data_IF_396406990528
#
_entry.id   IF_396406990528
#
_cell.length_a   1.000
_cell.length_b   1.000
_cell.length_c   1.000
_cell.angle_alpha   90.00
_cell.angle_beta   90.00
_cell.angle_gamma   90.00
#
_symmetry.space_group_name_H-M   'P 1'
#
loop_
_entity.id
_entity.type
_entity.pdbx_description
1 polymer ?
#
# COMPACT_ATOMS: atom_id res chain seq x y z
N UNK A 1 -55.07 12.17 20.60
CA UNK A 1 -53.47 13.35 19.69
C UNK A 1 -52.00 12.21 20.07
N UNK A 2 -52.22 10.91 19.65
CA UNK A 2 -51.54 9.73 19.90
C UNK A 2 -50.90 8.72 18.77
N UNK A 3 -50.71 9.06 18.03
CA UNK A 3 -49.79 8.39 16.63
C UNK A 3 -49.09 9.06 15.63
N UNK A 4 -47.94 9.46 16.33
CA UNK A 4 -46.32 10.80 15.48
C UNK A 4 -45.33 10.38 16.15
N UNK A 5 -45.44 9.45 17.36
CA UNK A 5 -43.91 8.81 18.13
C UNK A 5 -43.39 7.69 17.67
N UNK A 6 -44.26 6.87 16.77
CA UNK A 6 -43.70 5.50 16.84
C UNK A 6 -43.40 5.13 15.14
N UNK A 7 -42.99 6.14 14.65
CA UNK A 7 -42.86 6.24 13.21
C UNK A 7 -41.15 6.81 13.07
N UNK A 8 -41.28 7.88 14.14
CA UNK A 8 -39.56 7.87 13.84
C UNK A 8 -38.11 7.21 14.24
N UNK A 9 -38.76 6.05 15.13
CA UNK A 9 -37.70 4.90 15.75
C UNK A 9 -37.48 4.11 14.83
N UNK A 10 -38.25 3.65 14.36
CA UNK A 10 -38.50 2.23 13.30
C UNK A 10 -37.52 2.90 11.85
N UNK A 11 -37.45 4.20 11.67
CA UNK A 11 -36.65 4.60 10.56
C UNK A 11 -35.13 5.25 10.97
N UNK A 12 -34.90 5.48 11.86
CA UNK A 12 -33.25 5.53 12.90
C UNK A 12 -32.94 3.89 13.10
N UNK A 13 -33.45 3.37 13.42
CA UNK A 13 -33.17 1.28 13.61
C UNK A 13 -32.79 0.83 11.89
N UNK A 14 -33.63 1.78 11.07
CA UNK A 14 -33.23 0.84 9.63
C UNK A 14 -32.36 1.62 9.53
N UNK A 15 -31.83 2.69 9.14
CA UNK A 15 -30.95 3.53 8.44
C UNK A 15 -29.46 2.96 9.29
N UNK A 16 -29.53 3.03 10.90
CA UNK A 16 -28.34 2.33 11.55
C UNK A 16 -28.23 1.03 11.28
N UNK A 17 -29.32 -0.21 10.83
CA UNK A 17 -29.20 -1.33 10.51
C UNK A 17 -28.52 -1.63 8.89
N UNK A 18 -28.82 -0.19 8.28
CA UNK A 18 -27.77 -0.30 6.67
C UNK A 18 -27.00 -0.27 6.48
N UNK A 19 -26.17 0.28 7.76
CA UNK A 19 -24.65 0.13 7.42
C UNK A 19 -23.66 -0.76 8.83
N UNK A 20 -24.49 -2.23 8.96
CA UNK A 20 -24.09 -3.00 9.27
C UNK A 20 -24.64 -4.60 8.33
N UNK A 21 -24.45 -4.12 7.17
CA UNK A 21 -23.80 -5.07 6.17
C UNK A 21 -22.35 -5.27 6.41
N UNK A 22 -21.90 -6.29 7.14
CA UNK A 22 -20.59 -6.23 7.06
C UNK A 22 -20.56 -6.20 5.25
N UNK A 23 -19.71 -5.63 5.08
CA UNK A 23 -18.91 -5.82 3.30
C UNK A 23 -17.86 -7.42 4.01
N UNK A 24 -18.56 -8.64 4.20
CA UNK A 24 -17.67 -9.76 4.84
C UNK A 24 -16.94 -9.96 3.67
N UNK A 25 -16.90 -9.53 2.24
CA UNK A 25 -15.74 -9.76 1.37
C UNK A 25 -15.64 -8.52 0.78
N UNK A 26 -14.74 -7.48 0.76
CA UNK A 26 -14.25 -6.87 -0.38
C UNK A 26 -13.41 -7.60 -1.37
N UNK A 27 -14.67 -8.06 -2.33
CA UNK A 27 -14.04 -9.29 -3.30
C UNK A 27 -13.49 -8.57 -4.18
N UNK A 28 -13.42 -7.10 -4.60
CA UNK A 28 -12.34 -6.27 -5.50
C UNK A 28 -12.29 -6.75 -6.84
N UNK A 29 -12.34 -7.66 -7.27
CA UNK A 29 -12.82 -8.95 -8.52
C UNK A 29 -13.75 -8.19 -9.52
N UNK A 30 -15.53 -7.67 -8.66
CA UNK A 30 -16.10 -6.98 -9.32
C UNK A 30 -15.93 -5.65 -10.37
N UNK A 31 -16.35 -5.47 -11.55
CA UNK A 31 -16.55 -4.30 -12.30
C UNK A 31 -16.62 -2.92 -11.50
N UNK A 32 -15.72 -2.17 -11.26
CA UNK A 32 -15.64 -0.83 -10.98
C UNK A 32 -16.40 -0.90 -9.41
N UNK A 33 -16.18 -0.56 -8.74
CA UNK A 33 -16.61 -0.35 -7.33
C UNK A 33 -15.99 1.09 -6.67
N UNK A 34 -17.13 2.06 -5.92
CA UNK A 34 -16.49 3.32 -5.64
C UNK A 34 -16.58 3.01 -3.68
N UNK A 35 -15.55 2.97 -3.44
CA UNK A 35 -15.00 3.17 -1.83
C UNK A 35 -14.83 4.35 -1.19
N UNK A 36 -15.22 5.60 -1.93
CA UNK A 36 -15.16 6.72 -1.53
C UNK A 36 -15.34 6.98 0.21
N UNK A 37 -14.45 7.60 1.13
CA UNK A 37 -14.73 7.29 2.20
C UNK A 37 -14.96 6.02 3.01
N UNK A 38 -14.90 5.29 2.58
CA UNK A 38 -15.10 4.15 3.50
C UNK A 38 -14.14 4.04 4.36
N UNK A 39 -14.38 3.04 5.43
CA UNK A 39 -13.44 2.55 6.72
C UNK A 39 -13.73 1.19 6.12
N UNK A 40 -12.23 0.78 5.96
CA UNK A 40 -11.80 -0.88 6.15
C UNK A 40 -10.68 -1.17 7.47
N UNK A 41 -10.52 0.02 8.04
CA UNK A 41 -9.05 -0.21 9.18
C UNK A 41 -9.42 -1.27 9.90
N UNK A 42 -8.23 -2.10 9.91
CA UNK A 42 -7.78 -3.15 10.41
C UNK A 42 -8.33 -4.36 10.17
N UNK A 43 -9.13 -4.45 9.11
CA UNK A 43 -10.08 -5.67 8.53
C UNK A 43 -8.97 -6.31 7.26
N UNK A 44 -9.43 -8.02 7.41
CA UNK A 44 -9.21 -8.82 6.33
C UNK A 44 -9.79 -8.53 5.22
N UNK A 45 -8.75 -8.26 4.12
CA UNK A 45 -9.36 -7.70 2.66
C UNK A 45 -8.95 -9.11 1.74
N UNK A 46 -9.61 -9.10 1.02
CA UNK A 46 -9.45 -10.08 -0.62
C UNK A 46 -8.80 -11.73 -0.44
N UNK A 47 -9.92 -12.00 0.59
CA UNK A 47 -8.93 -13.77 0.94
C UNK A 47 -10.00 -14.81 -0.15
N UNK A 48 -10.64 -14.56 -0.98
CA UNK A 48 -11.49 -15.32 -1.56
C UNK A 48 -10.34 -15.38 -3.46
N UNK A 49 -9.22 -14.90 -3.36
CA UNK A 49 -8.97 -15.04 -4.62
C UNK A 49 -8.29 -16.70 -4.75
N UNK A 50 -8.62 -17.10 -5.03
CA UNK A 50 -7.72 -18.94 -4.94
C UNK A 50 -6.49 -19.08 -6.20
N UNK A 51 -5.50 -19.57 -5.88
CA UNK A 51 -3.92 -19.49 -6.55
C UNK A 51 -4.77 -19.80 -8.02
N UNK A 52 -3.87 -18.79 -8.90
CA UNK A 52 -4.33 -18.43 -10.40
C UNK A 52 -5.27 -18.19 -10.50
N UNK A 53 -6.62 -17.82 -9.83
CA UNK A 53 -7.59 -16.47 -10.32
C UNK A 53 -7.33 -15.86 -11.19
N UNK A 54 -7.75 -15.05 -12.71
CA UNK A 54 -7.91 -14.36 -12.91
C UNK A 54 -8.46 -13.12 -12.24
N UNK A 55 -8.84 -13.15 -10.99
CA UNK A 55 -9.38 -12.09 -10.23
C UNK A 55 -8.68 -10.82 -10.14
N UNK A 56 -8.45 -9.43 -9.78
CA UNK A 56 -7.42 -8.50 -9.60
C UNK A 56 -8.27 -8.31 -8.69
N UNK A 57 -7.78 -8.07 -7.44
CA UNK A 57 -8.06 -6.86 -6.21
C UNK A 57 -8.13 -5.38 -6.68
N UNK A 58 -9.61 -5.06 -6.55
CA UNK A 58 -9.10 -3.45 -6.67
C UNK A 58 -9.51 -2.76 -8.17
N UNK A 59 -9.92 -3.75 -9.46
CA UNK A 59 -9.58 -3.92 -10.54
C UNK A 59 -10.74 -2.82 -11.12
N UNK A 60 -10.36 -1.37 -11.63
CA UNK A 60 -11.06 -0.84 -11.68
C UNK A 60 -11.46 0.30 -10.54
N UNK A 61 -11.31 -0.24 -9.92
CA UNK A 61 -12.00 0.54 -8.35
C UNK A 61 -11.48 1.85 -7.80
N UNK A 62 -12.34 2.91 -7.30
CA UNK A 62 -12.26 4.15 -7.20
C UNK A 62 -11.87 3.88 -5.35
N UNK A 63 -10.48 4.76 -4.43
CA UNK A 63 -10.07 4.68 -3.34
C UNK A 63 -10.10 6.24 -3.38
N UNK A 64 -11.37 7.07 -2.68
CA UNK A 64 -10.95 8.30 -2.58
C UNK A 64 -10.98 8.65 -0.72
N UNK A 65 -9.88 9.31 -0.36
CA UNK A 65 -9.80 9.26 1.04
C UNK A 65 -10.38 7.59 1.93
N UNK A 66 -10.68 6.68 0.71
CA UNK A 66 -11.20 5.42 1.86
C UNK A 66 -10.19 5.10 3.08
N UNK A 67 -10.05 4.23 3.92
CA UNK A 67 -9.76 4.51 5.01
C UNK A 67 -9.24 2.65 4.90
N UNK A 68 -7.68 2.39 4.72
CA UNK A 68 -7.74 0.78 4.84
C UNK A 68 -6.25 0.75 5.89
N UNK A 69 -6.32 1.41 6.80
CA UNK A 69 -5.16 1.38 7.98
C UNK A 69 -4.93 -0.18 8.99
N UNK A 70 -4.06 -0.67 9.06
CA UNK A 70 -3.71 -1.51 9.53
C UNK A 70 -4.54 -2.92 8.82
N UNK A 71 -5.04 -2.46 7.61
CA UNK A 71 -6.04 -3.62 7.09
C UNK A 71 -4.83 -5.11 6.34
N UNK A 72 -5.44 -6.44 6.14
CA UNK A 72 -4.54 -7.33 5.74
C UNK A 72 -5.09 -7.95 4.28
N UNK A 73 -4.47 -7.45 3.21
CA UNK A 73 -4.42 -8.01 2.04
C UNK A 73 -3.85 -9.54 1.82
N UNK A 74 -4.82 -10.37 1.44
CA UNK A 74 -4.79 -12.08 1.38
C UNK A 74 -4.84 -12.32 -0.08
N UNK A 75 -3.82 -11.56 -1.59
CA UNK A 75 -4.08 -11.34 -2.39
C UNK A 75 -3.42 -12.61 -2.48
N UNK A 76 -4.22 -13.16 -3.85
CA UNK A 76 -3.60 -14.25 -4.75
C UNK A 76 -4.18 -14.01 -6.47
N UNK A 77 -3.05 -13.35 -7.22
CA UNK A 77 -3.72 -12.55 -8.90
C UNK A 77 -2.57 -12.71 -9.39
N UNK A 78 -2.78 -11.77 -10.62
CA UNK A 78 -1.78 -11.03 -11.32
C UNK A 78 -1.55 -9.85 -11.11
N UNK A 79 -2.56 -8.92 -10.52
CA UNK A 79 -2.24 -7.19 -11.06
C UNK A 79 -3.32 -6.94 -9.60
N UNK A 80 -2.72 -6.49 -8.68
CA UNK A 80 -3.43 -5.77 -7.65
C UNK A 80 -3.54 -4.07 -7.92
N UNK A 81 -4.41 -3.52 -7.64
CA UNK A 81 -4.85 -2.19 -7.95
C UNK A 81 -4.85 -2.15 -10.30
N UNK A 82 -5.60 -2.81 -10.48
CA UNK A 82 -5.58 -2.93 -11.81
C UNK A 82 -6.56 -1.31 -12.20
N UNK A 83 -5.88 -0.77 -13.00
CA UNK A 83 -6.80 0.69 -13.47
C UNK A 83 -7.57 1.29 -12.36
N UNK A 84 -6.90 1.09 -10.94
CA UNK A 84 -7.95 1.91 -9.67
C UNK A 84 -7.53 3.38 -10.09
N UNK A 85 -8.85 3.90 -9.42
CA UNK A 85 -8.23 5.20 -9.02
C UNK A 85 -8.19 5.35 -7.09
N UNK A 86 -6.97 5.97 -6.98
CA UNK A 86 -6.02 6.14 -5.56
C UNK A 86 -6.09 7.42 -5.18
N UNK A 87 -6.64 8.46 -4.34
CA UNK A 87 -6.66 9.72 -3.70
C UNK A 87 -6.96 9.77 -2.24
N UNK A 88 -5.77 10.32 -1.78
CA UNK A 88 -5.81 9.95 -0.59
C UNK A 88 -6.04 9.04 0.48
N UNK A 89 -6.16 7.89 0.07
CA UNK A 89 -6.45 6.88 0.29
C UNK A 89 -5.07 6.28 1.68
N UNK A 90 -5.78 6.23 2.84
CA UNK A 90 -4.77 5.67 3.81
C UNK A 90 -4.57 4.33 3.97
N UNK A 91 -3.61 3.36 3.53
CA UNK A 91 -2.75 2.58 3.69
C UNK A 91 -1.82 2.15 4.93
N UNK A 92 -2.09 3.08 5.99
CA UNK A 92 -0.82 3.00 6.86
C UNK A 92 -0.95 1.95 8.06
N UNK A 93 0.10 0.82 7.70
CA UNK A 93 0.69 0.00 8.62
C UNK A 93 -0.38 -1.48 8.22
N UNK A 94 -0.73 -1.24 6.44
CA UNK A 94 -1.34 -2.17 6.23
C UNK A 94 -0.35 -3.81 5.79
N UNK A 95 -0.98 -4.54 6.02
CA UNK A 95 -0.25 -5.77 5.26
C UNK A 95 -0.38 -6.43 4.17
N UNK A 96 0.01 -6.50 2.95
CA UNK A 96 0.14 -7.01 1.54
C UNK A 96 0.68 -8.20 1.48
N UNK A 97 -0.11 -9.59 1.60
CA UNK A 97 0.23 -10.61 1.47
C UNK A 97 0.06 -11.22 0.61
N UNK A 98 0.94 -11.09 -0.78
CA UNK A 98 0.67 -11.37 -2.15
C UNK A 98 1.34 -12.58 -2.46
N UNK A 99 0.51 -13.60 -3.76
CA UNK A 99 1.02 -14.73 -3.99
C UNK A 99 0.82 -14.08 -5.77
N UNK A 100 2.33 -14.09 -6.16
CA UNK A 100 2.19 -14.35 -7.54
C UNK A 100 1.13 -14.81 -8.98
N UNK A 101 0.75 -14.34 -10.16
CA UNK A 101 0.08 -15.72 -10.27
C UNK A 101 1.12 -16.12 -11.29
N UNK A 102 1.10 -17.76 -11.54
CA UNK A 102 1.31 -18.66 -12.09
C UNK A 102 0.73 -19.23 -13.53
N UNK A 103 1.46 -19.14 -14.21
CA UNK A 103 0.68 -19.77 -15.72
C UNK A 103 1.91 -20.81 -16.39
N UNK A 104 1.70 -22.20 -16.26
CA UNK A 104 3.02 -22.91 -16.79
C UNK A 104 4.63 -23.02 -15.99
N UNK A 105 5.30 -22.16 -16.83
CA UNK A 105 6.62 -21.51 -16.32
C UNK A 105 6.97 -19.94 -15.70
N UNK A 106 5.51 -19.52 -16.51
CA UNK A 106 5.55 -18.06 -16.73
C UNK A 106 5.16 -17.32 -15.44
N UNK A 107 5.47 -16.46 -14.78
CA UNK A 107 4.95 -15.54 -13.29
C UNK A 107 4.91 -14.03 -13.71
N UNK A 108 3.91 -13.66 -13.09
CA UNK A 108 3.56 -12.16 -13.29
C UNK A 108 3.38 -11.51 -12.21
N UNK A 109 3.86 -10.56 -11.78
CA UNK A 109 3.09 -9.32 -10.34
C UNK A 109 3.26 -8.09 -10.98
N UNK A 110 2.06 -7.49 -10.88
CA UNK A 110 1.75 -5.91 -11.45
C UNK A 110 1.12 -4.88 -9.92
N UNK A 111 1.92 -4.69 -9.29
CA UNK A 111 0.93 -4.24 -8.53
C UNK A 111 -0.18 -2.86 -8.67
N UNK A 112 0.49 -1.97 -9.42
CA UNK A 112 -0.03 -1.01 -9.71
C UNK A 112 -0.09 -0.74 -11.41
N UNK A 113 -0.96 -1.24 -11.96
CA UNK A 113 -1.07 -1.32 -13.54
C UNK A 113 -2.45 -0.17 -13.66
N UNK A 114 -2.09 0.73 -14.61
CA UNK A 114 -3.00 1.01 -15.15
C UNK A 114 -3.41 2.35 -14.07
N UNK A 115 -2.91 2.10 -12.92
CA UNK A 115 -3.42 3.08 -11.39
C UNK A 115 -2.89 4.08 -11.68
N UNK A 116 -4.09 5.33 -11.29
CA UNK A 116 -4.03 6.58 -11.01
C UNK A 116 -4.56 7.29 -10.07
N UNK A 117 -3.58 8.41 -9.91
CA UNK A 117 -4.34 9.25 -8.28
C UNK A 117 -3.00 9.69 -7.29
N UNK A 118 -3.12 10.05 -6.27
CA UNK A 118 -2.25 11.10 -5.89
C UNK A 118 -2.40 10.71 -4.25
N UNK A 119 -1.51 11.04 -3.47
CA UNK A 119 -1.36 11.39 -1.67
C UNK A 119 -1.87 10.16 -1.25
N UNK A 120 -1.82 8.97 -1.52
CA UNK A 120 -2.27 8.07 -0.74
C UNK A 120 -0.34 7.46 0.51
N UNK A 121 -1.64 6.80 1.40
CA UNK A 121 0.02 7.01 2.29
C UNK A 121 -0.23 5.09 2.45
N UNK A 122 1.33 4.46 2.30
CA UNK A 122 1.39 3.67 2.80
C UNK A 122 2.79 3.45 3.35
N UNK A 123 2.87 4.57 4.69
CA UNK A 123 3.38 4.55 5.42
C UNK A 123 3.49 2.45 6.57
N UNK A 124 4.65 2.67 6.87
CA UNK A 124 4.97 1.21 7.43
C UNK A 124 3.71 0.72 6.66
N UNK A 125 3.55 0.26 5.65
CA UNK A 125 3.26 -1.06 5.21
C UNK A 125 3.95 -2.14 4.82
N UNK A 126 3.54 -3.46 5.21
CA UNK A 126 4.47 -4.57 4.92
C UNK A 126 4.28 -4.97 3.57
N UNK A 127 4.86 -5.26 2.96
CA UNK A 127 4.54 -6.20 1.75
C UNK A 127 5.23 -7.66 1.66
N UNK A 128 4.76 -8.70 1.70
CA UNK A 128 5.07 -10.09 1.62
C UNK A 128 4.69 -11.22 0.71
N UNK A 129 5.90 -10.71 -0.46
CA UNK A 129 5.71 -11.34 -1.78
C UNK A 129 6.01 -12.87 -2.00
N UNK A 130 5.18 -13.80 -2.32
CA UNK A 130 5.56 -14.84 -2.72
C UNK A 130 5.64 -15.20 -4.43
N UNK A 131 6.76 -15.68 -4.42
CA UNK A 131 7.86 -15.98 -5.84
C UNK A 131 7.26 -17.15 -5.99
N UNK A 132 6.76 -17.89 -6.58
CA UNK A 132 6.40 -19.42 -7.20
C UNK A 132 7.15 -20.10 -8.53
N UNK A 133 8.16 -19.16 -9.22
CA UNK A 133 8.47 -20.43 -10.23
C UNK A 133 9.75 -19.80 -10.47
N UNK A 134 10.90 -20.71 -11.18
CA UNK A 134 12.38 -20.55 -11.29
C UNK A 134 12.29 -19.91 -12.85
N UNK A 135 11.13 -19.81 -14.24
CA UNK A 135 12.17 -19.99 -15.19
C UNK A 135 11.18 -18.47 -16.30
N UNK A 136 10.73 -17.52 -16.02
CA UNK A 136 10.54 -16.31 -16.41
C UNK A 136 9.36 -15.23 -15.58
N UNK A 137 10.07 -14.50 -15.33
CA UNK A 137 9.27 -13.36 -15.49
C UNK A 137 8.89 -12.59 -16.71
N UNK A 138 7.32 -12.57 -16.81
CA UNK A 138 6.44 -11.91 -17.81
C UNK A 138 5.99 -10.89 -17.22
N UNK A 139 6.20 -9.55 -17.71
CA UNK A 139 5.75 -8.45 -17.23
C UNK A 139 5.34 -7.86 -15.23
N UNK A 140 6.74 -7.89 -14.56
CA UNK A 140 6.92 -8.13 -13.34
C UNK A 140 7.32 -6.49 -12.67
N UNK A 141 6.55 -5.82 -13.10
CA UNK A 141 6.40 -4.22 -12.55
C UNK A 141 6.13 -3.59 -11.56
N UNK A 142 6.43 -3.08 -10.46
CA UNK A 142 5.40 -2.53 -9.20
C UNK A 142 4.14 -1.73 -9.72
N UNK A 143 5.00 -0.37 -10.28
CA UNK A 143 4.32 0.40 -11.54
C UNK A 143 4.19 -0.17 -12.95
N UNK A 144 2.90 -0.38 -13.68
CA UNK A 144 2.97 -0.99 -14.98
C UNK A 144 1.78 0.13 -15.50
N UNK A 145 2.36 0.43 -16.61
CA UNK A 145 1.39 1.11 -17.61
C UNK A 145 1.06 2.77 -18.30
N UNK A 146 0.01 2.98 -18.54
CA UNK A 146 -0.01 4.37 -18.66
C UNK A 146 -0.52 4.48 -17.33
N UNK A 147 -0.85 4.55 -16.52
CA UNK A 147 -1.04 4.87 -14.98
C UNK A 147 -0.70 6.33 -14.54
N UNK A 148 -0.90 7.09 -13.92
CA UNK A 148 -0.07 8.32 -13.18
C UNK A 148 -0.55 8.34 -11.84
N UNK A 149 0.73 7.79 -10.85
CA UNK A 149 0.92 7.94 -9.19
C UNK A 149 1.33 9.05 -8.80
N UNK A 150 1.03 9.72 -8.10
CA UNK A 150 2.22 10.69 -7.83
C UNK A 150 1.25 11.10 -6.21
N UNK A 151 2.85 11.33 -5.27
CA UNK A 151 2.59 11.85 -4.07
C UNK A 151 2.14 10.66 -2.89
N UNK A 152 2.74 9.15 -3.25
CA UNK A 152 2.29 8.26 -2.44
C UNK A 152 3.60 7.84 -1.67
N UNK A 153 2.86 7.79 -0.41
CA UNK A 153 3.75 8.02 1.12
C UNK A 153 4.47 6.66 1.11
N UNK A 154 5.45 5.73 1.10
CA UNK A 154 6.07 5.02 1.70
C UNK A 154 7.44 4.66 2.85
N UNK A 155 7.01 6.09 3.50
CA UNK A 155 8.16 5.95 4.43
C UNK A 155 7.66 4.87 5.22
N UNK A 156 9.07 4.13 6.05
CA UNK A 156 9.05 3.47 6.94
C UNK A 156 8.25 1.67 6.04
N UNK A 157 7.75 1.94 5.19
CA UNK A 157 7.63 0.71 4.37
C UNK A 157 8.53 -0.49 4.63
N UNK A 158 7.93 -1.70 4.31
CA UNK A 158 9.17 -3.12 4.07
C UNK A 158 8.33 -3.86 3.14
N UNK A 159 9.43 -4.64 2.39
CA UNK A 159 9.52 -5.57 1.16
C UNK A 159 10.08 -6.82 1.93
N UNK A 160 9.70 -7.85 1.91
CA UNK A 160 9.77 -9.60 1.68
C UNK A 160 9.56 -10.26 0.96
N UNK A 161 10.15 -10.93 0.06
CA UNK A 161 9.92 -11.91 -1.13
C UNK A 161 10.20 -13.38 -0.12
N UNK A 162 9.63 -13.78 -0.21
CA UNK A 162 9.33 -15.18 0.12
C UNK A 162 9.64 -16.25 -1.15
N UNK A 163 10.44 -16.85 -1.04
CA UNK A 163 11.31 -17.45 -2.56
C UNK A 163 11.11 -18.87 -2.30
N UNK A 164 10.02 -19.55 -2.92
CA UNK A 164 9.88 -21.14 -2.35
C UNK A 164 10.53 -22.27 -3.07
N UNK A 165 11.29 -21.45 -4.22
CA UNK A 165 11.92 -22.52 -5.05
C UNK A 165 13.78 -22.72 -4.52
N UNK A 166 14.56 -23.09 -5.12
CA UNK A 166 15.66 -23.49 -4.77
C UNK A 166 16.89 -22.67 -5.91
N UNK A 167 16.22 -22.21 -6.58
CA UNK A 167 17.08 -21.24 -7.26
C UNK A 167 17.19 -20.05 -7.61
N UNK A 168 18.41 -19.66 -6.64
CA UNK A 168 18.35 -18.23 -5.99
C UNK A 168 18.99 -17.27 -7.22
N UNK A 169 19.51 -17.53 -8.42
CA UNK A 169 20.00 -16.77 -9.41
C UNK A 169 18.87 -15.69 -10.31
N UNK A 170 18.19 -16.99 -10.35
CA UNK A 170 16.69 -16.29 -11.38
C UNK A 170 15.90 -16.21 -10.32
N UNK A 171 15.70 -15.81 -9.42
CA UNK A 171 15.02 -14.62 -8.36
C UNK A 171 16.02 -13.88 -8.09
N UNK A 172 17.12 -13.17 -8.07
CA UNK A 172 17.58 -11.98 -7.91
C UNK A 172 17.24 -11.35 -9.53
N UNK A 173 17.23 -11.72 -10.33
CA UNK A 173 16.47 -11.16 -11.76
C UNK A 173 15.32 -10.46 -11.19
N UNK A 174 14.58 -11.59 -10.83
CA UNK A 174 13.19 -10.99 -10.49
C UNK A 174 12.86 -9.89 -9.59
N UNK A 175 13.57 -9.95 -8.49
CA UNK A 175 13.86 -9.00 -7.14
C UNK A 175 14.32 -7.97 -8.28
N UNK A 176 15.47 -8.11 -8.93
CA UNK A 176 15.69 -6.77 -9.87
C UNK A 176 14.50 -6.01 -10.94
N UNK A 177 13.71 -7.15 -11.20
CA UNK A 177 12.74 -6.48 -12.06
C UNK A 177 11.69 -5.63 -11.30
N UNK A 178 11.40 -5.96 -10.09
CA UNK A 178 9.98 -5.52 -9.20
C UNK A 178 10.87 -4.19 -9.07
N UNK A 179 12.04 -4.06 -8.42
CA UNK A 179 12.95 -3.21 -8.27
C UNK A 179 12.88 -1.56 -9.57
N UNK A 180 13.67 -2.46 -10.32
CA UNK A 180 13.72 -1.78 -11.26
C UNK A 180 12.45 -0.58 -11.85
N UNK A 181 11.57 -1.21 -11.53
CA UNK A 181 10.02 -0.39 -11.93
C UNK A 181 9.27 0.57 -10.19
N UNK A 182 10.38 0.59 -9.18
CA UNK A 182 9.62 1.17 -8.61
C UNK A 182 9.84 2.86 -8.70
N UNK A 183 10.50 3.20 -9.67
CA UNK A 183 10.66 4.24 -10.58
C UNK A 183 9.74 5.47 -11.86
N UNK A 184 9.04 5.12 -11.65
CA UNK A 184 8.03 5.88 -12.20
C UNK A 184 7.22 6.48 -11.51
N UNK A 185 6.92 6.57 -10.33
CA UNK A 185 5.99 7.73 -9.79
C UNK A 185 7.06 8.73 -8.77
N UNK A 186 6.32 9.92 -8.84
CA UNK A 186 6.66 10.53 -7.94
C UNK A 186 6.51 10.21 -6.54
N UNK A 187 7.13 8.89 -5.92
CA UNK A 187 6.62 8.98 -4.08
C UNK A 187 8.00 9.24 -3.72
N UNK A 188 7.69 9.09 -2.18
CA UNK A 188 8.25 9.25 -0.94
C UNK A 188 8.23 8.21 -0.43
N UNK A 189 9.98 8.32 0.19
CA UNK A 189 10.52 7.59 1.40
C UNK A 189 11.18 8.08 1.89
N UNK A 190 11.54 7.26 3.44
CA UNK A 190 12.39 8.20 4.29
C UNK A 190 13.90 6.76 4.56
N UNK A 191 14.28 7.03 5.81
CA UNK A 191 15.64 6.09 6.30
C UNK A 191 15.27 5.00 6.38
N UNK A 192 14.20 4.45 6.97
CA UNK A 192 13.35 3.60 7.73
C UNK A 192 13.37 2.54 6.35
N UNK A 193 12.61 3.39 5.54
CA UNK A 193 12.35 2.51 4.04
C UNK A 193 13.52 2.00 3.53
N UNK A 194 14.77 2.90 3.69
CA UNK A 194 15.93 2.18 3.23
C UNK A 194 16.69 1.15 3.77
N UNK A 195 16.87 1.51 4.95
CA UNK A 195 17.41 0.68 6.04
C UNK A 195 16.74 -0.71 6.33
N UNK A 196 15.23 -1.03 5.86
CA UNK A 196 14.77 -1.95 5.81
C UNK A 196 14.33 -2.74 4.57
N UNK A 197 14.83 -2.14 3.47
CA UNK A 197 14.60 -2.67 2.08
C UNK A 197 15.81 -3.08 1.52
N UNK A 198 17.04 -2.26 1.98
CA UNK A 198 18.25 -2.61 0.79
C UNK A 198 18.61 -3.63 0.74
N UNK A 199 18.60 -4.71 1.46
CA UNK A 199 19.33 -6.37 2.15
C UNK A 199 18.08 -6.77 0.90
N UNK A 200 16.94 -6.86 1.09
CA UNK A 200 15.46 -7.54 0.22
C UNK A 200 15.44 -6.88 -1.08
N UNK A 201 16.16 -6.32 -1.44
CA UNK A 201 16.36 -5.33 -2.62
C UNK A 201 17.87 -5.57 -3.32
N UNK A 202 18.67 -6.30 -2.75
CA UNK A 202 19.52 -7.22 -3.26
C UNK A 202 20.81 -5.44 -3.17
N UNK A 203 20.82 -4.52 -3.03
CA UNK A 203 21.85 -3.86 -3.31
C UNK A 203 22.98 -4.02 -2.01
N UNK A 204 24.40 -3.26 -2.15
CA UNK A 204 25.14 -3.67 -0.97
C UNK A 204 25.64 -2.45 -0.04
N UNK A 205 24.32 -1.90 0.25
CA UNK A 205 24.25 -0.46 1.09
C UNK A 205 22.98 -0.06 0.94
N UNK A 206 22.61 0.62 2.01
CA UNK A 206 21.50 1.78 1.79
C UNK A 206 21.45 2.70 0.85
N UNK A 207 22.80 3.48 0.98
CA UNK A 207 22.82 4.56 -0.22
C UNK A 207 23.08 3.98 -1.40
N UNK A 208 23.37 3.26 -1.75
CA UNK A 208 23.31 2.37 -3.62
C UNK A 208 21.79 2.79 -3.81
N UNK A 209 21.15 2.13 -2.74
CA UNK A 209 19.59 2.07 -3.15
C UNK A 209 18.81 3.40 -2.96
N UNK A 210 18.78 4.14 -1.82
CA UNK A 210 19.05 5.79 -2.14
C UNK A 210 19.20 6.73 -3.50
N UNK A 211 20.59 6.54 -3.37
CA UNK A 211 20.73 6.57 -5.08
C UNK A 211 20.03 6.27 -6.02
N UNK A 212 19.59 5.43 -6.45
CA UNK A 212 18.95 4.59 -7.76
C UNK A 212 17.24 5.18 -7.48
N UNK A 213 17.08 4.97 -6.09
CA UNK A 213 15.34 5.67 -5.93
C UNK A 213 15.33 7.24 -6.52
N UNK A 214 16.11 7.77 -5.69
CA UNK A 214 16.43 9.21 -6.05
C UNK A 214 16.84 9.83 -7.90
N UNK A 215 17.40 8.59 -8.24
CA UNK A 215 17.24 8.83 -9.76
C UNK A 215 16.94 8.58 -11.00
N UNK A 216 15.98 7.61 -10.03
CA UNK A 216 13.88 6.85 -10.41
C UNK A 216 13.13 8.40 -10.07
N UNK A 217 13.54 9.58 -9.73
CA UNK A 217 12.44 10.36 -9.21
C UNK A 217 12.01 10.56 -7.87
N UNK A 218 12.16 9.27 -6.96
CA UNK A 218 11.51 9.11 -5.72
C UNK A 218 11.86 10.69 -4.86
N UNK A 219 11.43 11.02 -3.87
CA UNK A 219 11.32 11.99 -2.91
C UNK A 219 11.79 11.93 -2.08
N UNK A 220 12.86 12.17 -1.22
CA UNK A 220 13.28 11.73 0.49
C UNK A 220 12.52 12.63 1.46
N UNK A 221 11.77 12.00 2.48
CA UNK A 221 10.86 12.64 3.39
C UNK A 221 12.15 13.09 4.22
N UNK A 222 12.38 14.28 4.29
CA UNK A 222 13.83 15.32 5.08
C UNK A 222 12.82 14.79 6.35
N UNK A 223 13.92 14.02 7.23
CA UNK A 223 13.26 14.12 8.69
C UNK A 223 13.78 15.53 9.64
N UNK A 224 13.13 15.48 10.56
CA UNK A 224 13.64 16.73 10.99
C UNK A 224 14.74 16.77 11.65
N UNK A 225 15.76 17.03 11.04
CA UNK A 225 17.41 17.56 11.83
C UNK A 225 17.25 17.45 13.19
N UNK A 226 18.00 16.79 13.80
CA UNK A 226 18.24 16.90 15.74
C UNK A 226 18.30 18.31 16.13
N UNK A 227 18.60 19.32 15.05
CA UNK A 227 19.04 20.88 15.26
C UNK A 227 17.26 21.23 15.32
N UNK A 228 16.25 20.92 14.40
CA UNK A 228 15.11 21.25 14.55
C UNK A 228 14.65 21.09 15.61
N UNK A 229 14.84 19.62 16.18
CA UNK A 229 14.29 19.24 17.74
C UNK A 229 14.94 19.71 18.44
N UNK A 230 16.17 19.86 18.55
CA UNK A 230 16.72 20.83 19.88
C UNK A 230 16.10 22.02 20.05
N UNK A 231 15.86 22.87 18.85
CA UNK A 231 15.64 23.95 18.40
C UNK A 231 13.85 24.13 19.46
N UNK A 232 13.53 22.87 18.80
CA UNK A 232 12.12 22.92 19.42
C UNK A 232 11.54 22.62 20.96
N UNK A 233 12.98 21.53 21.41
CA UNK A 233 12.84 21.53 22.82
C UNK A 233 13.30 22.69 23.54
N UNK A 234 14.36 22.96 23.09
CA UNK A 234 14.73 25.01 23.54
C UNK A 234 13.89 25.81 23.68
N UNK A 235 13.14 25.68 22.45
CA UNK A 235 12.04 26.62 22.51
C UNK A 235 10.80 26.31 23.76
N UNK A 236 10.30 25.38 24.01
CA UNK A 236 9.60 24.62 25.15
C UNK A 236 10.21 24.57 26.31
N UNK A 237 11.08 24.39 26.55
CA UNK A 237 11.69 24.17 27.67
C UNK A 237 11.82 26.08 28.34
N UNK A 238 11.90 26.91 27.50
CA UNK A 238 11.81 28.45 27.60
C UNK A 238 10.74 28.60 27.93
N UNK A 239 9.66 28.65 26.96
CA UNK A 239 8.01 28.96 27.49
C UNK A 239 7.98 28.25 28.78
N UNK A 240 8.40 27.37 29.51
CA UNK A 240 8.23 26.27 30.55
C UNK A 240 8.57 27.00 31.69
N UNK A 241 10.10 27.85 31.42
CA UNK A 241 10.49 28.30 32.44
C UNK A 241 10.07 29.94 33.03
N UNK A 242 9.99 30.54 31.87
CA UNK A 242 9.16 31.90 31.19
C UNK A 242 7.62 31.60 32.25
N UNK A 243 6.76 30.70 31.97
CA UNK A 243 5.25 30.64 32.50
C UNK A 243 5.54 30.20 33.92
N UNK A 244 6.26 29.78 34.63
CA UNK A 244 6.65 29.38 36.31
C UNK A 244 6.94 30.66 36.88
N UNK A 245 7.41 32.35 36.05
CA UNK A 245 7.91 33.03 36.82
C UNK A 245 6.92 34.10 36.52
N UNK A 246 5.71 34.08 36.02
CA UNK A 246 4.59 34.78 35.72
C UNK A 246 3.78 34.36 36.66
#
# INVERSE_FOLDING_TARGET
MKKLYATFTASLFLAGIAQAALLTDIDGAAASVDYTGEDFSGQTVGTELAPNSTDNWGRSDIFTNADFSSAEFNLSGNQSFLGTTITGADFTGATFNITTWLSGTTQRFNTFRNATGSGASFEDTAWNITLSSTDAFDNSEFFDGTGTLSAMDFSGATFTFDITDSDVATQTAAVDVIIGNLGDSASYFDDDFVTNNFVAFGYASGALLEADLVSNGWQVIPEPGSYALLAGLLGMSYVMVRRRRA
#
